data_IF_043055873309
#
_entry.id   IF_043055873309
#
_cell.length_a   1.000
_cell.length_b   1.000
_cell.length_c   1.000
_cell.angle_alpha   90.00
_cell.angle_beta   90.00
_cell.angle_gamma   90.00
#
_symmetry.space_group_name_H-M   'P 1'
#
loop_
_entity.id
_entity.type
_entity.pdbx_description
1 polymer ?
#
# COMPACT_ATOMS: atom_id res chain seq x y z
N UNK A 1 14.43 -2.18 -10.81
CA UNK A 1 13.97 -0.92 -11.07
C UNK A 1 13.12 -0.33 -12.18
N UNK A 2 12.32 0.41 -11.83
CA UNK A 2 11.77 0.75 -13.66
C UNK A 2 11.58 2.49 -13.50
N UNK A 3 12.21 2.66 -14.36
CA UNK A 3 12.20 4.63 -14.80
C UNK A 3 11.18 4.72 -16.33
N UNK A 4 10.50 5.64 -15.80
CA UNK A 4 9.46 6.04 -16.85
C UNK A 4 9.71 7.71 -16.87
N UNK A 5 9.56 8.17 -18.07
CA UNK A 5 9.28 9.53 -18.49
C UNK A 5 8.21 10.03 -18.76
N UNK A 6 7.57 11.21 -18.39
CA UNK A 6 6.04 11.57 -18.89
C UNK A 6 6.84 12.70 -20.41
N UNK A 7 6.55 12.55 -21.34
CA UNK A 7 7.38 12.81 -22.30
C UNK A 7 6.30 14.87 -22.65
N UNK A 8 5.22 14.76 -21.96
CA UNK A 8 4.56 16.27 -21.51
C UNK A 8 5.35 16.79 -20.78
N UNK A 9 4.60 16.34 -19.65
CA UNK A 9 5.09 17.23 -18.27
C UNK A 9 6.44 17.08 -17.77
N UNK A 10 7.90 16.13 -18.35
CA UNK A 10 8.93 16.08 -18.20
C UNK A 10 8.88 15.12 -16.77
N UNK A 11 7.21 14.49 -15.94
CA UNK A 11 7.81 13.94 -14.89
C UNK A 11 8.42 12.80 -14.89
N UNK A 12 9.27 12.24 -14.27
CA UNK A 12 9.99 11.30 -13.91
C UNK A 12 9.32 10.27 -12.61
N UNK A 13 9.30 9.12 -13.12
CA UNK A 13 8.60 8.36 -12.30
C UNK A 13 9.98 7.06 -12.22
N UNK A 14 10.33 6.73 -11.12
CA UNK A 14 11.01 5.94 -10.29
C UNK A 14 10.26 4.92 -9.39
N UNK A 15 10.09 3.19 -9.82
CA UNK A 15 9.89 2.32 -8.86
C UNK A 15 10.43 1.31 -8.33
N UNK A 16 10.88 0.83 -7.23
CA UNK A 16 11.96 0.11 -6.52
C UNK A 16 10.78 -1.42 -6.42
N UNK A 17 10.91 -2.52 -7.18
CA UNK A 17 10.18 -3.71 -6.25
C UNK A 17 10.72 -4.82 -5.50
N UNK A 18 9.96 -5.21 -5.13
CA UNK A 18 10.73 -6.10 -3.87
C UNK A 18 11.62 -7.14 -5.16
N UNK A 19 12.81 -7.69 -5.07
CA UNK A 19 13.71 -8.64 -5.57
C UNK A 19 13.71 -9.79 -5.25
N UNK A 20 13.21 -10.20 -3.45
CA UNK A 20 13.92 -11.18 -3.17
C UNK A 20 12.98 -13.09 -3.92
N UNK A 21 13.47 -12.91 -4.68
CA UNK A 21 13.77 -14.39 -6.09
C UNK A 21 15.10 -14.97 -5.85
N UNK A 22 15.83 -13.70 -4.31
CA UNK A 22 17.36 -14.95 -4.61
C UNK A 22 17.15 -15.26 -3.38
N UNK A 23 19.20 -16.09 -3.20
CA UNK A 23 19.74 -16.74 -2.50
C UNK A 23 19.41 -16.42 -1.27
N UNK A 24 18.94 -15.03 -0.76
CA UNK A 24 18.65 -14.31 0.54
C UNK A 24 17.88 -14.87 1.55
N UNK A 25 16.74 -15.90 0.77
CA UNK A 25 15.53 -15.74 1.86
C UNK A 25 15.83 -17.23 2.42
N UNK A 26 15.98 -17.19 4.03
CA UNK A 26 15.96 -18.17 4.57
C UNK A 26 14.94 -19.59 4.53
N UNK A 27 15.86 -20.54 4.65
CA UNK A 27 14.73 -21.99 4.33
C UNK A 27 13.36 -21.94 5.01
N UNK A 28 13.40 -21.03 6.11
CA UNK A 28 11.78 -20.90 7.18
C UNK A 28 10.93 -19.45 6.20
N UNK A 29 11.42 -19.11 5.06
CA UNK A 29 10.86 -17.79 4.50
C UNK A 29 10.56 -18.18 3.62
N UNK A 30 11.17 -19.04 2.46
CA UNK A 30 11.40 -19.27 1.17
C UNK A 30 10.13 -18.66 0.40
N UNK A 31 8.66 -19.44 0.82
CA UNK A 31 7.40 -19.01 0.53
C UNK A 31 6.76 -17.66 0.81
N UNK A 32 7.26 -16.97 1.44
CA UNK A 32 7.34 -15.56 1.43
C UNK A 32 7.76 -14.81 0.89
N UNK A 33 8.97 -14.78 0.83
CA UNK A 33 9.71 -14.00 -0.56
C UNK A 33 9.48 -14.56 -1.88
N UNK A 34 8.94 -15.45 -2.32
CA UNK A 34 8.28 -15.53 -3.66
C UNK A 34 7.37 -15.04 -3.73
N UNK A 35 6.73 -15.48 -2.79
CA UNK A 35 5.12 -14.18 -3.01
C UNK A 35 4.77 -12.97 -3.32
N UNK A 36 5.62 -12.37 -2.31
CA UNK A 36 6.19 -10.88 -2.37
C UNK A 36 7.14 -10.49 -3.79
N UNK A 37 7.95 -11.36 -3.99
CA UNK A 37 8.84 -10.70 -5.75
C UNK A 37 8.05 -10.17 -6.71
N UNK A 38 8.36 -9.04 -7.12
CA UNK A 38 7.97 -8.12 -7.94
C UNK A 38 6.86 -7.34 -7.82
N UNK A 39 6.03 -7.06 -6.61
CA UNK A 39 5.88 -5.90 -5.37
C UNK A 39 6.54 -4.84 -5.51
N UNK A 40 5.71 -4.02 -5.69
CA UNK A 40 6.48 -2.68 -5.77
C UNK A 40 6.57 -2.42 -3.96
N UNK A 41 7.97 -1.71 -3.57
CA UNK A 41 8.22 -1.49 -2.31
C UNK A 41 8.47 0.07 -2.44
N UNK A 42 8.79 0.96 -3.31
CA UNK A 42 8.96 2.06 -3.28
C UNK A 42 8.53 3.08 -4.72
N UNK A 43 8.06 4.39 -4.75
CA UNK A 43 7.83 4.73 -5.55
C UNK A 43 8.14 6.48 -5.39
N UNK A 44 8.84 6.77 -6.52
CA UNK A 44 8.50 8.94 -6.29
C UNK A 44 8.42 8.79 -7.69
N UNK A 45 7.88 10.36 -7.64
CA UNK A 45 8.08 11.04 -9.23
C UNK A 45 8.42 12.81 -8.37
N UNK A 46 9.49 12.87 -9.66
CA UNK A 46 10.30 14.09 -10.05
C UNK A 46 9.65 15.06 -10.84
N UNK A 47 9.54 16.38 -10.50
CA UNK A 47 9.94 17.16 -11.90
C UNK A 47 10.94 18.14 -11.92
N UNK A 48 11.56 18.34 -12.81
CA UNK A 48 12.88 19.57 -12.82
C UNK A 48 13.59 18.86 -11.54
N UNK A 49 13.94 17.16 -11.57
CA UNK A 49 14.65 17.06 -9.80
C UNK A 49 13.62 17.57 -8.47
N UNK A 50 12.92 17.90 -8.42
CA UNK A 50 11.95 18.11 -7.09
C UNK A 50 10.45 16.77 -6.71
N UNK A 51 10.76 16.12 -5.84
CA UNK A 51 9.79 15.45 -5.36
C UNK A 51 8.62 16.00 -5.36
N UNK A 52 7.64 15.21 -6.24
CA UNK A 52 6.16 15.80 -6.11
C UNK A 52 5.36 14.74 -6.10
N UNK A 53 5.78 13.54 -5.58
CA UNK A 53 5.05 12.13 -5.18
C UNK A 53 5.43 10.98 -4.59
N UNK A 54 5.43 10.53 -3.17
CA UNK A 54 6.44 9.47 -2.87
C UNK A 54 5.34 8.52 -2.38
N UNK A 55 5.52 6.82 -2.29
CA UNK A 55 4.87 6.19 -2.27
C UNK A 55 5.79 4.82 -1.18
N UNK A 56 5.63 4.53 -0.20
CA UNK A 56 6.71 3.44 0.63
C UNK A 56 5.39 2.43 0.92
N UNK A 57 6.00 1.01 0.74
CA UNK A 57 4.99 -0.23 0.37
C UNK A 57 5.79 -0.64 1.82
N UNK A 58 4.94 -1.08 2.94
CA UNK A 58 5.26 -2.79 3.67
C UNK A 58 4.61 -3.66 3.13
N UNK A 59 5.33 -4.73 2.95
CA UNK A 59 4.34 -6.18 2.14
C UNK A 59 4.45 -7.21 3.17
N UNK A 60 2.91 -7.70 3.24
CA UNK A 60 2.91 -8.44 4.13
C UNK A 60 2.74 -9.96 3.46
N UNK A 61 2.73 -11.05 3.98
CA UNK A 61 1.81 -12.27 3.21
C UNK A 61 0.95 -12.75 4.42
N UNK A 62 0.12 -13.95 3.90
CA UNK A 62 -0.84 -14.56 4.96
C UNK A 62 -0.57 -16.14 4.03
N UNK A 63 -0.72 -17.20 4.63
CA UNK A 63 -0.75 -18.50 4.89
C UNK A 63 -2.11 -18.43 4.09
N UNK A 64 -2.63 -18.96 3.13
CA UNK A 64 -4.44 -19.40 2.55
C UNK A 64 -4.50 -20.68 3.77
N UNK A 65 -5.85 -20.61 3.34
CA UNK A 65 -6.31 -22.30 4.05
C UNK A 65 -6.20 -23.26 3.37
N UNK A 66 -5.84 -23.16 1.88
CA UNK A 66 -5.04 -24.29 1.07
C UNK A 66 -3.39 -23.98 1.26
N UNK A 67 -2.60 -23.75 2.50
CA UNK A 67 -1.24 -24.11 2.19
C UNK A 67 -0.66 -23.01 1.52
N UNK A 68 -1.25 -21.94 0.83
CA UNK A 68 -0.36 -20.82 -0.38
C UNK A 68 0.32 -19.93 0.53
N UNK A 69 1.04 -18.68 -0.07
CA UNK A 69 1.00 -17.79 0.30
C UNK A 69 0.47 -16.92 -0.55
N UNK A 70 -0.23 -15.82 0.32
CA UNK A 70 -1.01 -14.81 -0.61
C UNK A 70 0.34 -13.56 0.18
N UNK A 71 0.41 -12.92 -1.05
CA UNK A 71 1.22 -11.12 -0.84
C UNK A 71 -0.04 -10.58 -1.13
N UNK A 72 0.29 -9.23 -0.03
CA UNK A 72 -0.34 -7.98 -0.26
C UNK A 72 0.81 -7.01 0.28
N UNK A 73 -0.05 -5.54 0.16
CA UNK A 73 0.72 -4.40 0.43
C UNK A 73 -0.02 -3.93 2.29
N UNK A 74 1.12 -4.24 3.01
CA UNK A 74 -0.11 -4.19 4.63
C UNK A 74 -0.05 -3.14 5.01
N UNK A 75 1.29 -2.46 4.54
CA UNK A 75 1.32 -0.48 4.95
C UNK A 75 1.35 0.44 3.89
N UNK A 76 1.15 0.84 3.20
CA UNK A 76 0.87 1.96 2.13
C UNK A 76 1.30 3.37 3.08
N UNK A 77 2.42 4.12 2.71
CA UNK A 77 2.39 5.47 3.29
C UNK A 77 2.63 6.46 2.02
N UNK A 78 2.42 7.15 1.82
CA UNK A 78 1.88 8.13 0.71
C UNK A 78 1.93 9.75 1.10
N UNK A 79 3.41 10.75 0.44
CA UNK A 79 3.41 11.83 0.85
C UNK A 79 2.90 12.60 -0.56
N UNK A 80 1.90 13.64 -0.57
CA UNK A 80 1.71 14.33 -1.33
C UNK A 80 2.23 15.40 -1.06
N UNK A 81 2.56 16.24 -2.08
CA UNK A 81 3.04 17.64 -2.22
C UNK A 81 2.47 18.21 -3.34
N UNK A 82 2.85 19.83 -3.34
CA UNK A 82 1.91 21.08 -3.90
C UNK A 82 3.54 21.34 -4.81
N UNK A 83 3.87 21.81 -6.24
CA UNK A 83 4.31 21.59 -6.98
C UNK A 83 4.06 23.34 -7.35
N UNK A 84 5.20 24.63 -6.84
CA UNK A 84 4.96 26.13 -6.79
C UNK A 84 5.33 26.46 -8.24
N UNK A 85 4.82 27.47 -8.63
CA UNK A 85 5.08 28.55 -10.19
C UNK A 85 6.66 28.61 -9.82
N UNK A 86 7.23 28.90 -8.49
CA UNK A 86 8.32 29.20 -8.26
C UNK A 86 9.19 27.87 -8.10
N UNK A 87 9.02 26.63 -8.59
CA UNK A 87 9.41 25.47 -9.30
C UNK A 87 10.02 24.58 -7.73
N UNK A 88 9.63 25.23 -6.80
CA UNK A 88 9.79 24.58 -5.21
C UNK A 88 8.48 23.17 -5.13
N UNK A 89 9.02 22.40 -4.23
CA UNK A 89 7.81 21.48 -4.04
C UNK A 89 7.79 21.23 -2.64
N UNK A 90 6.45 21.38 -1.71
CA UNK A 90 6.41 21.40 -0.51
C UNK A 90 5.17 20.47 -0.32
N UNK A 91 5.60 19.92 0.94
CA UNK A 91 5.40 18.31 1.21
C UNK A 91 3.81 18.87 1.96
N UNK A 92 2.75 18.84 1.27
CA UNK A 92 1.29 19.32 2.47
C UNK A 92 0.30 18.11 2.62
N UNK A 93 0.58 16.90 3.06
CA UNK A 93 -0.19 15.74 3.21
C UNK A 93 0.73 14.23 3.27
N UNK A 94 0.40 13.69 3.69
CA UNK A 94 0.38 11.93 4.09
C UNK A 94 -0.96 11.07 4.50
N UNK A 95 -0.67 10.10 3.73
CA UNK A 95 -1.74 8.96 3.90
C UNK A 95 -1.08 7.80 4.06
N UNK A 96 -1.56 7.48 5.19
CA UNK A 96 -1.00 5.54 5.60
C UNK A 96 -2.71 5.01 5.58
N UNK A 97 -2.27 4.05 4.61
CA UNK A 97 -2.96 2.86 4.70
C UNK A 97 -2.33 1.58 5.13
N UNK A 98 -3.43 1.10 6.24
CA UNK A 98 -2.96 -0.28 6.66
C UNK A 98 -4.23 -1.01 6.19
N UNK A 99 -3.64 -2.56 6.00
CA UNK A 99 -4.40 -3.41 5.52
C UNK A 99 -4.65 -5.04 6.23
N UNK A 100 -5.51 -5.43 6.30
CA UNK A 100 -5.75 -6.76 7.09
C UNK A 100 -6.57 -7.93 6.02
N UNK A 101 -5.83 -8.78 6.21
CA UNK A 101 -6.21 -9.86 5.14
C UNK A 101 -6.83 -11.03 6.02
N UNK A 102 -7.79 -12.14 6.09
CA UNK A 102 -8.20 -13.47 6.14
C UNK A 102 -7.56 -14.67 5.82
N UNK A 103 -7.32 -15.69 5.62
CA UNK A 103 -6.67 -17.13 4.65
C UNK A 103 -7.29 -17.28 3.72
N UNK A 104 -8.25 -16.08 3.35
CA UNK A 104 -9.03 -16.61 2.02
C UNK A 104 -8.47 -15.55 0.97
N UNK A 105 -7.77 -14.21 1.39
CA UNK A 105 -7.75 -13.58 0.78
C UNK A 105 -8.26 -12.07 0.95
N UNK A 106 -9.80 -12.35 1.50
CA UNK A 106 -11.13 -11.27 1.84
C UNK A 106 -9.49 -9.86 2.74
N UNK A 107 -10.33 -8.62 2.46
CA UNK A 107 -9.96 -8.23 3.19
C UNK A 107 -11.19 -7.73 3.99
N UNK A 108 -10.11 -7.86 5.72
CA UNK A 108 -11.01 -8.34 6.83
C UNK A 108 -11.19 -6.20 7.40
N UNK A 109 -10.16 -5.79 6.91
CA UNK A 109 -10.03 -4.32 7.55
C UNK A 109 -9.23 -3.51 6.83
N UNK A 110 -9.45 -1.88 6.76
CA UNK A 110 -8.71 -1.40 6.01
C UNK A 110 -8.87 0.06 7.12
N UNK A 111 -7.31 0.30 7.32
CA UNK A 111 -7.81 1.68 8.00
C UNK A 111 -6.61 2.61 7.01
N UNK A 112 -7.35 4.13 6.87
CA UNK A 112 -6.55 4.85 6.36
C UNK A 112 -6.41 6.41 7.25
N UNK A 113 -5.47 7.23 7.17
CA UNK A 113 -4.87 7.77 8.61
C UNK A 113 -4.35 9.04 6.99
N UNK A 114 -4.75 10.28 6.94
CA UNK A 114 -4.90 11.51 6.19
C UNK A 114 -4.20 12.13 7.43
N UNK A 115 -3.25 12.81 7.11
CA UNK A 115 -2.24 14.14 8.23
C UNK A 115 -2.54 15.14 6.72
N UNK A 116 -2.92 16.39 7.04
CA UNK A 116 -2.93 17.43 6.50
C UNK A 116 -1.58 17.87 7.61
N UNK A 117 -0.53 18.14 7.23
CA UNK A 117 1.00 18.78 7.50
C UNK A 117 0.91 20.45 7.75
N UNK A 118 -0.04 21.33 7.37
CA UNK A 118 -0.23 22.57 7.50
C UNK A 118 -0.65 22.85 8.91
N UNK A 119 -1.76 22.08 9.44
CA UNK A 119 -2.63 22.15 10.45
C UNK A 119 -1.75 20.96 11.70
N UNK A 120 -1.53 20.11 10.84
CA UNK A 120 -1.28 18.71 11.81
C UNK A 120 -2.86 17.71 12.58
N UNK A 121 -4.10 18.32 11.40
CA UNK A 121 -5.15 17.85 11.72
C UNK A 121 -5.25 15.90 11.18
N UNK A 122 -5.63 15.10 11.79
CA UNK A 122 -6.08 13.65 10.79
C UNK A 122 -7.31 13.60 10.80
N UNK A 123 -7.31 13.05 9.58
CA UNK A 123 -8.96 12.04 9.18
C UNK A 123 -8.61 10.63 9.19
N UNK A 124 -8.99 9.77 10.26
CA UNK A 124 -8.62 8.45 10.36
C UNK A 124 -10.32 7.87 9.50
N UNK A 125 -9.90 6.36 8.68
CA UNK A 125 -11.45 6.15 8.09
C UNK A 125 -11.01 5.08 8.69
N UNK A 126 -11.87 3.91 9.15
CA UNK A 126 -11.87 2.60 9.67
C UNK A 126 -12.91 2.00 8.84
N UNK A 127 -12.39 1.21 7.48
CA UNK A 127 -13.47 0.13 6.98
C UNK A 127 -13.15 -1.71 7.54
N UNK A 128 -14.28 -1.77 8.20
CA UNK A 128 -14.44 -3.30 8.46
C UNK A 128 -15.24 -3.90 7.59
N UNK A 129 -14.87 -5.38 7.06
CA UNK A 129 -15.50 -5.78 6.02
C UNK A 129 -15.72 -7.06 7.08
N UNK A 130 -17.37 -7.66 7.12
CA UNK A 130 -17.61 -8.96 7.45
C UNK A 130 -18.37 -9.82 6.72
N UNK A 131 -17.75 -10.75 6.35
CA UNK A 131 -18.07 -11.96 5.44
C UNK A 131 -18.76 -13.29 5.96
N UNK A 132 -19.50 -13.79 5.24
CA UNK A 132 -20.41 -15.40 5.61
C UNK A 132 -19.12 -16.13 6.47
N UNK A 133 -19.70 -16.77 7.11
CA UNK A 133 -18.71 -17.49 8.07
C UNK A 133 -18.67 -18.79 8.15
N UNK A 134 -19.71 -19.35 7.23
CA UNK A 134 -19.06 -20.86 6.16
C UNK A 134 -17.79 -20.64 5.08
N UNK A 135 -16.87 -21.97 5.40
CA UNK A 135 -15.70 -21.86 4.38
C UNK A 135 -16.12 -21.68 3.17
N UNK A 136 -17.35 -21.83 2.56
CA UNK A 136 -17.50 -21.61 1.07
C UNK A 136 -17.95 -20.09 1.05
N UNK A 137 -18.77 -19.80 1.89
CA UNK A 137 -18.83 -18.23 1.57
C UNK A 137 -17.25 -16.91 2.01
N UNK A 138 -16.52 -17.63 2.86
CA UNK A 138 -15.52 -16.95 2.89
C UNK A 138 -14.50 -17.61 1.56
N UNK A 139 -14.35 -18.07 1.00
CA UNK A 139 -13.76 -18.52 -0.03
C UNK A 139 -14.28 -17.95 -1.37
N UNK A 140 -15.55 -17.74 -1.56
CA UNK A 140 -15.66 -16.76 -2.15
C UNK A 140 -15.96 -15.07 -2.17
N UNK A 141 -15.49 -15.39 -1.10
CA UNK A 141 -15.17 -13.29 -0.87
C UNK A 141 -17.00 -12.95 -0.62
N UNK A 142 -17.71 -13.76 -0.05
CA UNK A 142 -19.18 -13.11 0.28
C UNK A 142 -19.28 -12.67 1.84
N UNK A 143 -19.31 -10.83 1.04
CA UNK A 143 -19.48 -10.04 2.25
C UNK A 143 -20.57 -10.26 2.55
N UNK A 144 -20.90 -9.71 3.42
CA UNK A 144 -22.17 -9.39 4.21
C UNK A 144 -22.60 -8.01 4.75
N UNK A 145 -21.57 -7.22 5.38
CA UNK A 145 -21.67 -5.89 5.90
C UNK A 145 -20.32 -5.22 5.89
N UNK A 146 -20.36 -4.17 5.85
CA UNK A 146 -19.04 -3.10 5.65
C UNK A 146 -20.07 -1.86 6.91
N UNK A 147 -18.70 -1.82 7.80
CA UNK A 147 -18.83 -0.69 8.74
C UNK A 147 -17.71 -0.09 7.96
N UNK A 148 -18.09 1.42 8.24
CA UNK A 148 -17.26 2.72 7.60
C UNK A 148 -17.01 3.50 9.35
N UNK A 149 -16.01 3.65 9.94
CA UNK A 149 -15.69 4.73 10.64
C UNK A 149 -14.75 5.84 10.58
N UNK A 150 -15.27 6.86 10.61
CA UNK A 150 -14.08 8.21 10.75
C UNK A 150 -14.43 9.11 12.18
N UNK A 151 -13.18 9.32 12.12
CA UNK A 151 -12.71 9.65 13.31
C UNK A 151 -11.52 11.24 13.07
N UNK A 152 -11.62 12.45 13.44
CA UNK A 152 -11.05 13.50 12.98
C UNK A 152 -10.50 13.72 14.95
N UNK A 153 -9.19 13.72 14.47
CA UNK A 153 -8.27 14.46 15.73
C UNK A 153 -7.41 16.14 15.39
#
# INVERSE_FOLDING_TARGET
MLRTIDNQSGVVSETHYDQSYSSSCSTSGIASCYATAGMPLYTEKRLNGELISKAINELGTVTTYAGGKFAYIKDSYEDSYVFGSDGLSTRVGSTHTSSSYDKYGNVTEQVVTQTNLSDAMELKTTTTNDYGSDATMLRMGRLLFTTVTKERT
#
